data_IF_777272074388
#
_entry.id   IF_777272074388
#
_cell.length_a   1.000
_cell.length_b   1.000
_cell.length_c   1.000
_cell.angle_alpha   90.00
_cell.angle_beta   90.00
_cell.angle_gamma   90.00
#
_symmetry.space_group_name_H-M   'P 1'
#
loop_
_entity.id
_entity.type
_entity.pdbx_description
1 polymer ?
#
# COMPACT_ATOMS: atom_id res chain seq x y z
N UNK A 1 19.09 -17.31 8.02
CA UNK A 1 20.30 -17.12 8.95
C UNK A 1 19.93 -16.89 10.07
N UNK A 2 20.04 -17.54 11.22
CA UNK A 2 19.36 -17.65 12.40
C UNK A 2 19.48 -16.51 13.48
N UNK A 3 18.20 -15.90 14.00
CA UNK A 3 18.08 -14.59 14.69
C UNK A 3 18.49 -14.41 15.98
N UNK A 4 18.53 -15.93 16.66
CA UNK A 4 19.33 -16.47 17.71
C UNK A 4 21.08 -15.82 18.02
N UNK A 5 21.61 -16.14 16.61
CA UNK A 5 22.88 -15.80 16.09
C UNK A 5 23.24 -14.66 16.40
N UNK A 6 22.95 -13.25 15.53
CA UNK A 6 22.78 -12.15 15.65
C UNK A 6 22.65 -11.45 17.29
N UNK A 7 21.60 -11.99 17.53
CA UNK A 7 21.83 -11.50 18.85
C UNK A 7 22.36 -12.16 20.20
N UNK A 8 23.01 -13.10 19.85
CA UNK A 8 24.38 -13.49 21.03
C UNK A 8 25.62 -12.94 20.54
N UNK A 9 25.65 -12.51 18.98
CA UNK A 9 26.82 -11.58 18.77
C UNK A 9 26.86 -10.02 19.35
N UNK A 10 25.73 -9.99 19.85
CA UNK A 10 25.43 -8.56 20.28
C UNK A 10 25.63 -8.14 21.25
N UNK A 11 25.17 -9.29 22.10
CA UNK A 11 25.53 -10.13 23.71
C UNK A 11 27.04 -9.91 23.75
N UNK A 12 27.70 -10.87 22.78
CA UNK A 12 29.20 -10.94 22.94
C UNK A 12 30.54 -9.77 22.70
N UNK A 13 29.48 -8.85 22.16
CA UNK A 13 29.79 -7.14 21.77
C UNK A 13 30.68 -7.36 20.24
N UNK A 14 30.40 -8.73 19.82
CA UNK A 14 30.77 -8.42 18.11
C UNK A 14 29.93 -8.39 16.98
N UNK A 15 28.96 -7.97 17.36
CA UNK A 15 27.99 -7.41 16.38
C UNK A 15 28.71 -6.35 15.40
N UNK A 16 28.25 -6.98 14.25
CA UNK A 16 28.22 -5.73 13.31
C UNK A 16 27.01 -4.99 13.46
N UNK A 17 27.08 -3.73 13.50
CA UNK A 17 26.06 -2.61 13.63
C UNK A 17 25.19 -2.85 12.14
N UNK A 18 25.96 -2.67 10.89
CA UNK A 18 25.50 -2.44 9.79
C UNK A 18 24.67 -3.58 9.52
N UNK A 19 24.87 -4.51 9.91
CA UNK A 19 24.27 -6.47 10.23
C UNK A 19 22.35 -6.09 10.60
N UNK A 20 22.44 -5.70 12.07
CA UNK A 20 22.01 -5.49 12.97
C UNK A 20 20.80 -4.10 12.53
N UNK A 21 21.21 -2.98 11.65
CA UNK A 21 20.56 -1.92 11.27
C UNK A 21 19.47 -2.59 9.78
N UNK A 22 20.93 -3.82 9.06
CA UNK A 22 19.93 -4.38 7.81
C UNK A 22 18.63 -5.27 8.25
N UNK A 23 19.03 -5.97 9.06
CA UNK A 23 18.14 -6.57 9.59
C UNK A 23 16.22 -6.41 10.39
N UNK A 24 16.91 -4.87 11.46
CA UNK A 24 15.49 -4.21 11.71
C UNK A 24 14.63 -3.33 10.44
N UNK A 25 15.74 -2.94 9.84
CA UNK A 25 15.00 -2.34 8.23
C UNK A 25 14.09 -3.34 7.53
N UNK A 26 14.86 -4.65 7.42
CA UNK A 26 13.72 -5.72 6.65
C UNK A 26 12.70 -6.51 7.27
N UNK A 27 12.70 -6.62 8.76
CA UNK A 27 11.43 -6.60 9.67
C UNK A 27 10.60 -5.05 9.92
N UNK A 28 11.12 -4.44 9.49
CA UNK A 28 9.63 -2.53 9.45
C UNK A 28 9.41 -2.86 8.47
N UNK A 29 10.33 -2.98 7.01
CA UNK A 29 10.04 -3.45 5.80
C UNK A 29 8.63 -4.61 5.64
N UNK A 30 8.95 -5.16 5.86
CA UNK A 30 7.78 -6.86 6.03
C UNK A 30 6.87 -6.55 7.03
N UNK A 31 6.73 -5.74 7.79
CA UNK A 31 5.48 -5.36 8.16
C UNK A 31 4.39 -4.26 7.97
N UNK A 32 5.21 -3.24 7.23
CA UNK A 32 4.65 -2.29 6.77
C UNK A 32 3.94 -2.93 5.29
N UNK A 33 4.97 -3.43 4.39
CA UNK A 33 4.09 -4.20 3.69
C UNK A 33 2.88 -5.19 3.35
N UNK A 34 3.32 -5.91 4.62
CA UNK A 34 1.91 -6.96 5.10
C UNK A 34 0.87 -6.18 5.33
N UNK A 35 0.56 -4.89 6.06
CA UNK A 35 -0.13 -4.25 6.11
C UNK A 35 -1.03 -3.71 4.84
N UNK A 36 0.24 -2.84 4.36
CA UNK A 36 0.19 -1.68 3.34
C UNK A 36 -0.89 -2.62 2.14
N UNK A 37 -0.54 -4.13 1.88
CA UNK A 37 -0.95 -4.85 0.69
C UNK A 37 -2.69 -5.40 1.52
N UNK A 38 -2.39 -6.05 2.66
CA UNK A 38 -3.59 -6.46 3.01
C UNK A 38 -4.77 -5.08 3.10
N UNK A 39 -4.25 -3.81 3.31
CA UNK A 39 -5.15 -2.54 3.28
C UNK A 39 -5.45 -2.51 1.20
N UNK A 40 -4.80 -2.72 0.85
CA UNK A 40 -4.83 -2.54 -0.30
C UNK A 40 -6.17 -2.71 -1.05
N UNK A 41 -7.19 -1.78 -2.14
CA UNK A 41 -8.21 -1.74 -2.39
C UNK A 41 -8.32 -2.72 -3.40
N UNK A 42 -9.44 -3.92 -3.31
CA UNK A 42 -9.36 -5.09 -4.11
C UNK A 42 -10.48 -5.01 -5.11
N UNK A 43 -10.43 -4.86 -6.36
CA UNK A 43 -11.36 -5.30 -7.52
C UNK A 43 -11.04 -6.36 -8.21
N UNK A 44 -9.62 -6.53 -8.86
CA UNK A 44 -9.24 -7.60 -9.23
C UNK A 44 -8.44 -8.47 -8.40
N UNK A 45 -7.67 -7.63 -7.47
CA UNK A 45 -6.60 -8.21 -7.07
C UNK A 45 -5.48 -7.31 -8.09
N UNK A 46 -5.32 -6.89 -8.84
CA UNK A 46 -4.41 -6.33 -9.65
C UNK A 46 -3.15 -5.69 -9.25
N UNK A 47 -3.81 -4.64 -8.39
CA UNK A 47 -2.87 -3.59 -7.72
C UNK A 47 -2.50 -3.84 -6.51
N UNK A 48 -3.04 -4.97 -5.61
CA UNK A 48 -2.22 -5.76 -4.37
C UNK A 48 -1.48 -6.56 -5.12
N UNK A 49 -1.23 -7.29 -5.97
CA UNK A 49 -0.03 -8.00 -6.54
C UNK A 49 1.04 -7.10 -7.22
N UNK A 50 0.98 -5.61 -7.68
CA UNK A 50 1.95 -4.78 -8.22
C UNK A 50 2.80 -4.02 -7.26
N UNK A 51 2.54 -4.79 -5.87
CA UNK A 51 3.70 -3.87 -4.77
C UNK A 51 4.69 -4.94 -5.06
N UNK A 52 5.66 -3.80 -5.05
CA UNK A 52 7.30 -4.43 -5.79
C UNK A 52 8.35 -3.52 -4.31
N UNK A 53 9.01 -4.69 -4.16
CA UNK A 53 10.04 -4.31 -2.76
C UNK A 53 11.54 -4.18 -3.30
N UNK A 54 12.31 -3.16 -3.33
CA UNK A 54 13.77 -2.97 -3.78
C UNK A 54 14.31 -2.63 -3.16
N UNK A 55 15.48 -3.56 -2.37
CA UNK A 55 16.38 -2.79 -1.45
C UNK A 55 17.75 -2.47 -2.67
N UNK A 56 17.65 -0.74 -1.75
CA UNK A 56 18.92 -0.17 -2.39
C UNK A 56 20.64 0.19 -0.98
N UNK A 57 21.20 -0.76 -1.13
CA UNK A 57 22.12 -1.03 -0.09
C UNK A 57 21.61 -1.50 0.90
N UNK A 58 22.67 -1.39 1.90
CA UNK A 58 22.47 -1.90 3.84
C UNK A 58 21.28 -0.86 4.22
N UNK A 59 21.09 0.13 4.08
CA UNK A 59 20.35 1.16 4.96
C UNK A 59 18.84 1.61 3.94
N UNK A 60 18.86 1.18 2.99
CA UNK A 60 17.17 1.72 2.34
C UNK A 60 16.49 0.54 1.47
N UNK A 61 15.26 0.62 1.77
CA UNK A 61 14.24 -0.10 1.15
C UNK A 61 13.30 0.54 0.45
N UNK A 62 13.15 0.92 -0.80
CA UNK A 62 12.01 1.12 -1.81
C UNK A 62 11.17 0.36 -2.06
N UNK A 63 9.71 0.66 -1.44
CA UNK A 63 8.52 0.13 -2.05
C UNK A 63 7.56 1.00 -2.98
N UNK A 64 6.87 0.20 -3.74
CA UNK A 64 6.44 1.29 -5.07
C UNK A 64 5.42 0.05 -5.41
N UNK A 65 4.48 1.04 -6.50
CA UNK A 65 3.61 0.80 -7.19
C UNK A 65 3.13 0.92 -8.22
N UNK A 66 3.09 0.31 -9.18
CA UNK A 66 2.97 1.26 -10.78
C UNK A 66 2.26 0.85 -11.29
N UNK A 67 0.86 0.55 -10.57
CA UNK A 67 -0.65 0.47 -10.91
C UNK A 67 -0.99 2.07 -11.56
N UNK A 68 -1.41 2.59 -12.78
CA UNK A 68 -2.02 3.38 -13.16
C UNK A 68 -3.19 4.14 -12.39
N UNK A 69 -3.82 3.51 -11.72
CA UNK A 69 -5.06 3.90 -11.40
C UNK A 69 -5.02 4.21 -9.01
N UNK A 70 -3.89 3.73 -8.94
CA UNK A 70 -3.33 4.29 -7.42
C UNK A 70 -2.98 5.45 -7.04
N UNK A 71 -2.85 6.26 -7.99
CA UNK A 71 -3.10 7.96 -7.27
C UNK A 71 -4.61 8.08 -7.51
N UNK A 72 -5.31 8.01 -7.98
CA UNK A 72 -6.80 8.13 -7.74
C UNK A 72 -7.87 7.66 -6.26
N UNK A 73 -6.95 6.52 -6.29
CA UNK A 73 -7.38 5.86 -5.04
C UNK A 73 -6.76 6.89 -3.83
N UNK A 74 -5.61 7.23 -3.64
CA UNK A 74 -5.34 7.97 -2.67
C UNK A 74 -5.77 9.40 -2.63
N UNK A 75 -5.72 10.14 -3.49
CA UNK A 75 -6.06 11.35 -3.79
C UNK A 75 -7.92 11.69 -3.81
N UNK A 76 -8.20 10.55 -4.43
CA UNK A 76 -9.56 10.70 -4.76
C UNK A 76 -9.67 11.43 -6.38
N UNK A 77 -11.33 10.90 -7.23
CA UNK A 77 -11.86 11.89 -8.10
C UNK A 77 -13.05 12.48 -8.12
N UNK A 78 -13.40 13.14 -9.17
CA UNK A 78 -14.61 14.29 -9.59
C UNK A 78 -14.87 15.24 -8.43
N UNK A 79 -15.89 14.98 -7.32
CA UNK A 79 -15.71 15.88 -6.70
C UNK A 79 -14.83 15.82 -5.25
N UNK A 80 -14.04 14.55 -5.46
CA UNK A 80 -13.32 13.88 -3.40
C UNK A 80 -12.07 14.15 -4.41
N UNK A 81 -11.93 14.47 -5.44
CA UNK A 81 -10.26 14.87 -5.87
C UNK A 81 -9.39 16.41 -5.94
N UNK A 82 -8.57 16.84 -6.47
CA UNK A 82 -8.38 18.00 -6.11
C UNK A 82 -8.81 19.16 -7.15
N UNK A 83 -9.59 19.02 -7.92
CA UNK A 83 -10.04 19.80 -8.84
C UNK A 83 -12.06 20.09 -8.26
N UNK A 84 -11.94 18.76 -7.22
CA UNK A 84 -13.34 19.19 -6.79
C UNK A 84 -14.84 19.58 -7.69
N UNK A 85 -14.58 18.56 -8.89
CA UNK A 85 -16.00 18.87 -10.14
C UNK A 85 -16.08 17.39 -10.18
N UNK A 86 -17.40 17.25 -10.53
CA UNK A 86 -18.08 16.06 -11.45
C UNK A 86 -17.56 15.73 -12.34
N UNK A 87 -17.68 14.73 -12.45
CA UNK A 87 -16.31 13.45 -13.81
C UNK A 87 -18.05 13.66 -14.96
N UNK A 88 -17.71 14.38 -15.51
CA UNK A 88 -18.91 14.06 -17.12
C UNK A 88 -18.67 13.76 -18.11
N UNK A 89 -19.38 12.75 -18.79
CA UNK A 89 -19.03 12.58 -20.05
C UNK A 89 -19.12 13.89 -20.78
N UNK A 90 -18.16 13.85 -21.96
CA UNK A 90 -17.87 15.32 -22.69
C UNK A 90 -18.14 15.15 -23.88
N UNK A 91 -18.76 15.59 -24.36
CA UNK A 91 -18.87 16.08 -26.11
C UNK A 91 -20.33 14.92 -26.49
N UNK A 92 -20.55 15.13 -27.96
CA UNK A 92 -21.99 14.63 -28.39
C UNK A 92 -21.70 13.37 -28.75
N UNK A 93 -22.31 12.12 -28.95
CA UNK A 93 -22.35 11.18 -29.91
C UNK A 93 -22.41 10.99 -31.28
N UNK A 94 -20.45 10.80 -31.70
CA UNK A 94 -20.16 10.48 -33.10
C UNK A 94 -21.61 9.75 -34.04
N UNK A 95 -22.38 8.81 -33.57
CA UNK A 95 -23.41 8.43 -34.13
C UNK A 95 -24.61 9.14 -34.34
N UNK A 96 -24.75 9.71 -33.11
CA UNK A 96 -26.10 10.24 -33.29
C UNK A 96 -25.33 11.85 -32.36
N UNK A 97 -25.75 13.14 -33.35
CA UNK A 97 -25.32 14.44 -32.69
C UNK A 97 -26.29 15.21 -31.59
N UNK A 98 -27.35 14.60 -31.75
CA UNK A 98 -28.66 14.99 -31.09
C UNK A 98 -28.52 14.52 -29.60
N UNK A 99 -27.99 13.20 -29.09
CA UNK A 99 -27.72 12.47 -27.70
C UNK A 99 -26.30 12.99 -27.05
N UNK A 100 -26.32 13.37 -26.28
CA UNK A 100 -25.25 13.48 -25.56
C UNK A 100 -24.43 12.33 -24.95
N UNK A 101 -23.13 12.50 -25.24
CA UNK A 101 -22.74 10.93 -24.48
C UNK A 101 -22.99 11.17 -22.76
N UNK A 102 -22.92 9.71 -22.87
CA UNK A 102 -22.88 9.14 -21.45
C UNK A 102 -22.14 8.10 -20.85
N UNK A 103 -21.79 7.67 -19.61
CA UNK A 103 -20.91 6.84 -18.79
C UNK A 103 -21.58 5.61 -18.61
N UNK A 104 -21.25 4.33 -19.11
CA UNK A 104 -22.13 3.67 -18.82
C UNK A 104 -20.95 2.48 -18.25
N UNK A 105 -21.40 1.35 -16.85
CA UNK A 105 -20.88 0.56 -16.32
C UNK A 105 -21.83 -0.47 -15.91
N UNK A 106 -21.38 -1.82 -15.67
CA UNK A 106 -22.21 -2.59 -15.15
C UNK A 106 -21.66 -2.69 -13.53
N UNK A 107 -22.85 -2.80 -12.15
CA UNK A 107 -22.11 -3.21 -11.03
C UNK A 107 -21.25 -4.54 -10.45
N UNK A 108 -20.90 -4.53 -10.04
CA UNK A 108 -19.80 -5.82 -9.75
C UNK A 108 -20.63 -7.12 -9.39
N UNK A 109 -21.76 -6.69 -8.74
CA UNK A 109 -22.48 -7.30 -7.83
C UNK A 109 -23.79 -8.18 -8.96
N UNK A 110 -23.63 -7.89 -10.44
CA UNK A 110 -24.92 -7.92 -11.39
C UNK A 110 -25.56 -6.80 -11.28
N UNK A 111 -26.79 -6.83 -12.07
CA UNK A 111 -27.65 -5.92 -12.34
C UNK A 111 -27.41 -5.17 -13.79
N UNK A 112 -28.76 -4.09 -14.00
CA UNK A 112 -28.61 -3.56 -15.36
C UNK A 112 -27.42 -2.35 -15.35
N UNK A 113 -27.06 -2.20 -16.63
CA UNK A 113 -26.16 -0.97 -16.83
C UNK A 113 -26.26 -0.19 -16.78
N UNK A 114 -25.94 0.68 -15.85
CA UNK A 114 -25.90 2.21 -15.24
C UNK A 114 -25.58 3.15 -16.21
N UNK A 115 -26.58 4.08 -16.62
CA UNK A 115 -25.91 4.85 -17.71
C UNK A 115 -25.86 6.19 -16.69
N UNK A 116 -25.32 7.00 -16.64
CA UNK A 116 -25.13 8.37 -16.35
C UNK A 116 -24.30 9.38 -16.91
N UNK A 117 -24.69 10.73 -16.91
CA UNK A 117 -24.15 12.16 -17.99
C UNK A 117 -22.98 12.29 -16.71
N UNK A 118 -22.84 12.27 -15.47
CA UNK A 118 -21.95 12.50 -14.21
C UNK A 118 -21.46 11.54 -13.24
N UNK A 119 -20.30 11.26 -12.94
CA UNK A 119 -20.49 10.66 -11.41
C UNK A 119 -19.58 11.70 -10.09
N UNK A 120 -19.75 11.57 -9.32
CA UNK A 120 -19.03 12.10 -7.65
C UNK A 120 -17.78 12.14 -8.21
N UNK A 121 -17.47 10.62 -8.66
CA UNK A 121 -16.03 10.39 -8.44
C UNK A 121 -15.92 9.44 -7.49
N UNK A 122 -14.31 8.78 -6.89
CA UNK A 122 -14.26 8.21 -6.01
C UNK A 122 -13.65 8.69 -4.63
N UNK A 123 -13.91 8.37 -3.22
CA UNK A 123 -13.28 9.32 -2.27
C UNK A 123 -12.30 8.69 -2.23
N UNK A 124 -10.97 9.77 -1.52
CA UNK A 124 -9.29 9.37 -1.63
C UNK A 124 -10.28 7.67 -0.14
N UNK A 125 -8.59 7.33 -0.12
CA UNK A 125 -8.65 5.98 0.97
C UNK A 125 -7.17 6.22 1.13
N UNK A 126 -7.07 5.98 2.67
CA UNK A 126 -5.97 6.12 3.10
C UNK A 126 -5.17 4.94 3.62
N UNK A 127 -5.16 4.07 2.85
CA UNK A 127 -5.11 2.60 3.26
C UNK A 127 -3.13 2.86 3.04
N UNK A 128 -2.38 3.18 2.27
CA UNK A 128 -1.59 3.43 2.55
C UNK A 128 -0.45 3.82 3.57
N UNK A 129 -1.49 5.18 4.42
CA UNK A 129 -0.90 5.91 5.37
C UNK A 129 -1.09 5.33 6.90
N UNK A 130 -2.30 4.37 7.00
CA UNK A 130 -2.89 3.66 7.65
C UNK A 130 -2.05 1.88 7.96
N UNK A 131 -1.99 1.77 6.92
CA UNK A 131 -0.69 0.44 6.62
C UNK A 131 0.84 0.83 7.00
N UNK A 132 1.34 1.95 7.13
CA UNK A 132 2.41 2.40 7.41
C UNK A 132 2.26 2.44 8.92
N UNK A 133 1.59 3.41 9.16
CA UNK A 133 1.02 3.36 10.68
C UNK A 133 1.48 1.96 11.41
N UNK A 134 0.25 1.23 10.90
CA UNK A 134 0.12 0.15 11.45
C UNK A 134 1.23 -0.94 11.38
N UNK A 135 2.15 -0.90 10.34
CA UNK A 135 3.26 -1.73 10.29
C UNK A 135 3.97 -1.57 11.06
N UNK A 136 4.75 0.12 11.52
CA UNK A 136 5.41 0.71 12.36
C UNK A 136 4.54 0.15 13.58
N UNK A 137 4.18 -0.06 14.24
CA UNK A 137 3.55 -0.29 15.14
C UNK A 137 3.88 -1.54 15.36
N UNK A 138 3.69 -2.80 14.70
CA UNK A 138 3.78 -3.74 14.29
C UNK A 138 5.51 -4.66 14.64
N UNK A 139 6.04 -3.62 13.88
CA UNK A 139 7.59 -3.67 13.72
C UNK A 139 8.41 -3.61 14.87
N UNK A 140 7.78 -2.29 16.06
CA UNK A 140 8.63 -2.02 17.23
C UNK A 140 8.30 -3.25 18.16
N UNK A 141 6.91 -3.84 17.42
CA UNK A 141 6.83 -5.01 18.77
C UNK A 141 7.59 -5.81 18.55
N UNK A 142 7.72 -6.65 17.06
CA UNK A 142 8.35 -7.55 16.87
C UNK A 142 9.67 -7.26 16.99
N UNK A 143 10.72 -6.18 17.02
CA UNK A 143 11.84 -5.71 16.99
C UNK A 143 12.10 -5.98 18.77
N UNK A 144 11.37 -5.78 19.84
CA UNK A 144 11.20 -5.46 21.30
C UNK A 144 11.52 -6.74 21.38
N UNK A 145 10.70 -7.74 20.81
CA UNK A 145 10.46 -9.20 20.95
C UNK A 145 11.77 -10.10 20.60
N UNK A 146 12.53 -9.77 19.46
CA UNK A 146 13.63 -10.11 19.18
C UNK A 146 14.75 -9.96 20.22
N UNK A 147 14.73 -8.31 21.05
CA UNK A 147 15.37 -8.46 22.28
C UNK A 147 15.42 -8.98 23.54
N UNK A 148 14.21 -8.98 23.71
CA UNK A 148 13.46 -9.67 24.70
C UNK A 148 14.37 -11.34 24.72
N UNK A 149 13.91 -12.01 23.14
CA UNK A 149 14.39 -13.26 23.31
C UNK A 149 15.63 -13.55 23.13
N UNK A 150 16.56 -12.53 23.43
CA UNK A 150 18.11 -12.36 23.34
C UNK A 150 18.37 -12.30 24.92
N UNK A 151 17.78 -11.62 25.64
CA UNK A 151 18.02 -11.62 27.24
C UNK A 151 17.70 -13.07 27.46
N UNK A 152 16.84 -13.81 27.56
CA UNK A 152 16.38 -14.97 28.38
C UNK A 152 17.30 -16.31 27.43
N UNK A 153 18.18 -16.20 27.16
CA UNK A 153 19.61 -17.20 26.48
C UNK A 153 21.01 -16.46 27.43
N UNK A 154 20.93 -15.14 28.09
CA UNK A 154 21.95 -15.00 28.82
C UNK A 154 21.69 -15.55 30.48
N UNK A 155 20.89 -15.96 30.67
CA UNK A 155 20.43 -17.01 32.09
C UNK A 155 20.55 -18.35 32.30
#
# INVERSE_FOLDING_TARGET
>A
MNDRKVLQEVVDGTVNIEELQSRILDVFMGEIQAEVVKGTPVDTGYMRQHWHERRIGTKQIEFSNNTTYLPFHITGTGLYGPRHQMICAKGMSKKNPRHLHVMAWKPRGGGDTIFRRCTRGIRPNPFIENGIEAGIANACEAVMQMFRSADHVIQ
#
